data_IF_524874843021
#
_entry.id   IF_524874843021
#
_cell.length_a   1.000
_cell.length_b   1.000
_cell.length_c   1.000
_cell.angle_alpha   90.00
_cell.angle_beta   90.00
_cell.angle_gamma   90.00
#
_symmetry.space_group_name_H-M   'P 1'
#
loop_
_entity.id
_entity.type
_entity.pdbx_description
1 polymer ?
#
# COMPACT_ATOMS: atom_id res chain seq x y z
N UNK A 1 -23.78 -32.22 40.66
CA UNK A 1 -24.13 -33.50 39.61
C UNK A 1 -23.16 -33.31 38.50
N UNK A 2 -22.03 -34.23 38.48
CA UNK A 2 -21.77 -35.65 38.16
C UNK A 2 -21.78 -35.68 36.81
N UNK A 3 -21.13 -35.96 35.82
CA UNK A 3 -19.47 -36.46 36.03
C UNK A 3 -18.93 -36.69 34.33
N UNK A 4 -17.62 -35.78 34.39
CA UNK A 4 -16.37 -36.63 33.47
C UNK A 4 -17.15 -37.63 32.37
N UNK A 5 -16.03 -37.81 31.36
CA UNK A 5 -14.38 -37.89 31.25
C UNK A 5 -13.89 -38.05 29.84
N UNK A 6 -12.59 -37.95 29.84
CA UNK A 6 -11.36 -37.57 28.77
C UNK A 6 -11.17 -38.42 27.34
N UNK A 7 -10.78 -38.50 26.59
CA UNK A 7 -9.86 -38.95 25.71
C UNK A 7 -8.70 -38.02 24.97
N UNK A 8 -7.44 -38.63 25.41
CA UNK A 8 -6.03 -38.48 24.99
C UNK A 8 -5.74 -39.31 23.43
N UNK A 9 -4.74 -38.37 22.24
CA UNK A 9 -4.19 -39.48 21.50
C UNK A 9 -3.38 -39.30 20.84
N UNK A 10 -1.80 -39.06 21.30
CA UNK A 10 -0.58 -39.06 20.81
C UNK A 10 -0.78 -39.88 19.81
N UNK A 11 0.25 -39.68 18.30
CA UNK A 11 0.80 -40.32 17.31
C UNK A 11 1.80 -39.76 17.02
N UNK A 12 3.42 -40.21 17.23
CA UNK A 12 4.31 -40.25 16.83
C UNK A 12 4.93 -41.22 15.98
N UNK A 13 5.63 -41.21 15.31
CA UNK A 13 7.16 -41.61 13.97
C UNK A 13 6.45 -41.35 12.75
N UNK A 14 6.94 -41.20 11.90
CA UNK A 14 8.18 -41.79 11.45
C UNK A 14 9.44 -40.99 10.50
N UNK A 15 10.53 -41.22 10.85
CA UNK A 15 12.08 -40.96 9.86
C UNK A 15 11.83 -41.28 8.75
N UNK A 16 12.28 -40.66 7.29
CA UNK A 16 13.04 -40.71 6.06
C UNK A 16 14.07 -40.27 5.86
N UNK A 17 15.23 -40.82 5.99
CA UNK A 17 16.74 -40.59 5.76
C UNK A 17 16.74 -40.86 3.80
N UNK A 18 17.31 -39.78 3.37
CA UNK A 18 17.56 -40.03 1.87
C UNK A 18 18.79 -39.77 1.78
N UNK A 19 19.96 -40.55 0.91
CA UNK A 19 21.37 -40.57 1.59
C UNK A 19 22.10 -39.82 0.29
N UNK A 20 23.37 -39.19 0.68
CA UNK A 20 24.00 -38.64 0.01
C UNK A 20 24.89 -40.26 -0.31
N UNK A 21 25.12 -40.15 -1.95
CA UNK A 21 26.48 -40.27 -2.10
C UNK A 21 26.27 -40.38 -3.92
N UNK A 22 27.32 -39.34 -4.45
CA UNK A 22 28.00 -39.93 -6.14
C UNK A 22 29.13 -38.69 -6.23
N UNK A 23 30.01 -39.06 -5.46
CA UNK A 23 31.66 -38.65 -5.88
C UNK A 23 32.15 -39.42 -7.16
N UNK A 24 32.24 -39.02 -8.29
CA UNK A 24 32.73 -39.10 -10.02
C UNK A 24 33.60 -38.41 -9.93
N UNK A 25 35.12 -38.52 -9.65
CA UNK A 25 36.01 -38.32 -10.42
C UNK A 25 36.04 -38.75 -11.50
N UNK A 26 36.39 -38.49 -12.94
CA UNK A 26 37.14 -38.47 -14.22
C UNK A 26 38.41 -37.54 -14.23
N UNK A 27 39.63 -37.86 -14.86
CA UNK A 27 40.58 -37.41 -14.73
C UNK A 27 41.39 -38.04 -16.88
N UNK A 28 41.32 -36.83 -17.34
CA UNK A 28 41.63 -36.52 -19.02
C UNK A 28 41.33 -37.51 -19.78
N UNK A 29 41.39 -36.13 -21.01
CA UNK A 29 41.66 -36.44 -22.12
C UNK A 29 41.14 -35.18 -23.67
N UNK A 30 42.67 -35.08 -23.96
CA UNK A 30 42.74 -34.27 -24.56
C UNK A 30 41.92 -33.57 -25.88
N UNK A 31 41.27 -32.21 -25.82
CA UNK A 31 40.82 -31.92 -27.35
C UNK A 31 39.47 -31.56 -27.76
N UNK A 32 39.25 -30.88 -27.66
CA UNK A 32 38.32 -29.64 -28.60
C UNK A 32 37.66 -28.33 -27.82
N UNK A 33 37.95 -27.49 -28.43
CA UNK A 33 37.55 -26.28 -27.80
C UNK A 33 35.88 -26.68 -28.02
N UNK A 34 34.81 -26.74 -27.01
CA UNK A 34 33.38 -26.56 -27.02
C UNK A 34 33.26 -25.12 -26.74
N UNK A 35 32.77 -24.22 -27.78
CA UNK A 35 32.24 -22.79 -27.35
C UNK A 35 31.12 -22.71 -26.44
N UNK A 36 31.79 -21.68 -25.56
CA UNK A 36 30.31 -21.49 -24.37
C UNK A 36 29.34 -21.34 -24.71
N UNK A 37 28.31 -22.26 -24.57
CA UNK A 37 27.32 -21.88 -25.25
C UNK A 37 26.36 -20.90 -24.20
N UNK A 38 25.77 -20.24 -24.64
CA UNK A 38 25.15 -18.65 -23.74
C UNK A 38 24.19 -19.48 -23.16
N UNK A 39 24.20 -19.68 -21.33
CA UNK A 39 23.34 -20.01 -20.10
C UNK A 39 22.40 -18.86 -20.48
N UNK A 40 20.83 -19.63 -21.03
CA UNK A 40 20.28 -18.69 -21.08
C UNK A 40 19.55 -17.23 -19.50
N UNK A 41 20.19 -16.63 -20.17
CA UNK A 41 19.88 -15.70 -18.63
C UNK A 41 18.37 -14.90 -18.90
N UNK A 42 17.87 -16.24 -18.52
CA UNK A 42 16.40 -15.62 -17.92
C UNK A 42 16.44 -15.17 -16.76
N UNK A 43 16.78 -13.84 -16.88
CA UNK A 43 16.71 -12.49 -15.46
C UNK A 43 15.58 -11.44 -16.60
N UNK A 44 14.68 -12.00 -16.74
CA UNK A 44 13.71 -10.81 -17.35
C UNK A 44 13.62 -9.94 -15.71
N UNK A 45 14.10 -8.75 -15.90
CA UNK A 45 13.91 -7.81 -15.35
C UNK A 45 12.30 -7.71 -15.37
N UNK A 46 11.90 -7.36 -13.76
CA UNK A 46 10.48 -6.79 -13.70
C UNK A 46 10.58 -5.20 -14.79
N UNK A 47 9.19 -4.99 -15.73
CA UNK A 47 8.99 -4.02 -16.17
C UNK A 47 7.70 -3.54 -15.47
N UNK A 48 8.06 -2.53 -14.33
CA UNK A 48 7.42 -1.92 -13.75
C UNK A 48 6.22 -0.99 -14.23
N UNK A 49 7.02 -0.11 -15.19
CA UNK A 49 6.12 0.56 -15.51
C UNK A 49 4.94 -0.39 -16.58
N UNK A 50 4.85 -1.59 -17.21
CA UNK A 50 4.25 -2.37 -17.83
C UNK A 50 3.23 -2.35 -16.40
N UNK A 51 3.26 -3.32 -15.23
CA UNK A 51 2.73 -3.67 -13.80
C UNK A 51 2.29 -2.11 -13.69
N UNK A 52 2.30 -1.16 -13.95
CA UNK A 52 1.72 -0.11 -13.19
C UNK A 52 0.70 0.44 -13.63
N UNK A 53 0.81 0.36 -14.97
CA UNK A 53 0.10 0.61 -16.61
C UNK A 53 -1.10 -0.37 -16.08
N UNK A 54 -1.24 -1.57 -15.92
CA UNK A 54 -2.18 -2.41 -15.75
C UNK A 54 -2.66 -2.69 -14.64
N UNK A 55 -2.25 -2.08 -13.50
CA UNK A 55 -3.01 -1.79 -12.09
C UNK A 55 -3.95 -0.64 -12.45
N UNK A 56 -3.38 0.03 -12.71
CA UNK A 56 -3.94 0.95 -13.26
C UNK A 56 -5.45 1.30 -14.12
N UNK A 57 -5.22 0.04 -14.96
CA UNK A 57 -6.07 -0.61 -16.02
C UNK A 57 -7.23 -1.17 -15.10
N UNK A 58 -6.94 -1.92 -14.06
CA UNK A 58 -7.81 -2.49 -12.97
C UNK A 58 -8.51 -1.62 -12.46
N UNK A 59 -7.80 -0.54 -11.66
CA UNK A 59 -8.39 0.47 -11.01
C UNK A 59 -9.92 0.88 -11.70
N UNK A 60 -9.47 1.31 -13.03
CA UNK A 60 -10.75 2.13 -13.86
C UNK A 60 -11.66 1.14 -14.12
N UNK A 61 -11.81 -0.14 -13.99
CA UNK A 61 -12.37 -1.00 -13.95
C UNK A 61 -13.84 -0.91 -13.02
N UNK A 62 -12.71 -0.76 -11.85
CA UNK A 62 -13.65 -0.88 -10.80
C UNK A 62 -14.23 0.51 -10.43
N UNK A 63 -13.66 1.68 -10.65
CA UNK A 63 -14.54 2.83 -10.88
C UNK A 63 -14.39 3.87 -11.99
N UNK A 64 -15.00 3.31 -12.89
CA UNK A 64 -15.41 3.78 -13.94
C UNK A 64 -15.46 5.45 -13.69
N UNK A 65 -16.79 5.70 -12.91
CA UNK A 65 -17.41 7.40 -12.84
C UNK A 65 -15.51 8.45 -12.29
N UNK A 66 -14.37 7.26 -11.96
CA UNK A 66 -13.46 8.03 -11.31
C UNK A 66 -12.23 8.35 -12.44
N UNK A 67 -12.56 7.40 -13.31
CA UNK A 67 -11.60 6.77 -14.75
C UNK A 67 -12.11 7.81 -15.64
N UNK A 68 -13.40 7.99 -15.60
CA UNK A 68 -14.35 9.39 -16.34
C UNK A 68 -13.62 10.56 -16.21
N UNK A 69 -13.47 10.66 -15.01
CA UNK A 69 -13.35 12.24 -14.30
C UNK A 69 -11.70 12.47 -14.73
N UNK A 70 -10.81 11.57 -14.64
CA UNK A 70 -9.39 11.94 -14.70
C UNK A 70 -8.72 11.27 -16.40
N UNK A 71 -9.71 11.24 -17.26
CA UNK A 71 -9.49 10.75 -18.69
C UNK A 71 -8.95 12.19 -19.14
N UNK A 72 -7.65 11.53 -19.81
CA UNK A 72 -6.76 13.09 -20.13
C UNK A 72 -6.01 13.86 -19.48
N UNK A 73 -5.94 13.49 -18.41
CA UNK A 73 -5.20 14.20 -17.07
C UNK A 73 -3.48 13.79 -16.75
N UNK A 74 -3.47 12.68 -18.15
CA UNK A 74 -2.17 12.39 -17.84
C UNK A 74 -0.87 13.56 -18.27
N UNK A 75 -0.19 13.60 -17.30
CA UNK A 75 1.19 14.42 -17.29
C UNK A 75 2.63 13.69 -16.93
N UNK A 76 3.59 13.07 -17.49
CA UNK A 76 4.43 12.21 -16.85
C UNK A 76 4.28 11.67 -15.81
N UNK A 77 5.43 9.75 -15.82
CA UNK A 77 5.53 9.94 -14.19
C UNK A 77 6.86 10.77 -13.77
N UNK A 78 6.87 11.14 -12.58
CA UNK A 78 8.75 11.45 -12.25
C UNK A 78 9.77 10.71 -12.65
N UNK A 79 10.45 11.87 -13.62
CA UNK A 79 11.73 10.78 -14.42
C UNK A 79 12.67 10.92 -13.32
N UNK A 80 12.66 10.47 -12.36
CA UNK A 80 13.95 10.02 -10.99
C UNK A 80 13.16 9.94 -9.65
N UNK A 81 14.40 9.95 -8.79
CA UNK A 81 13.83 9.95 -7.17
C UNK A 81 13.41 11.42 -7.12
N UNK A 82 12.31 11.67 -5.89
CA UNK A 82 12.30 12.63 -6.04
C UNK A 82 13.31 13.33 -5.57
N UNK A 83 13.68 14.98 -5.39
CA UNK A 83 14.60 15.51 -4.97
C UNK A 83 14.33 15.64 -3.57
N UNK A 84 15.18 16.04 -2.19
CA UNK A 84 14.91 15.54 -1.21
C UNK A 84 14.34 17.86 -1.01
N UNK A 85 12.99 18.09 -0.97
CA UNK A 85 12.46 19.51 -0.61
C UNK A 85 13.76 20.29 -0.39
N UNK A 86 13.75 20.93 -0.68
CA UNK A 86 15.03 22.15 -0.24
C UNK A 86 14.89 22.77 1.52
N UNK A 87 15.59 22.32 2.60
CA UNK A 87 15.81 22.27 3.60
C UNK A 87 15.66 23.55 3.96
N UNK A 88 14.79 24.06 5.00
CA UNK A 88 14.62 25.22 5.10
C UNK A 88 16.18 25.70 5.93
N UNK A 89 16.73 27.11 5.61
CA UNK A 89 17.41 28.02 5.76
C UNK A 89 17.60 28.19 7.15
N UNK A 90 16.78 28.55 8.13
CA UNK A 90 17.09 28.66 9.37
C UNK A 90 17.26 27.44 10.05
N UNK A 91 18.24 27.53 10.76
CA UNK A 91 18.56 26.78 11.62
C UNK A 91 17.67 25.72 12.53
N UNK A 92 16.97 26.28 13.17
CA UNK A 92 16.13 25.34 13.76
C UNK A 92 14.78 25.01 13.21
N UNK A 93 14.31 25.60 12.04
CA UNK A 93 13.56 25.05 11.04
C UNK A 93 13.84 24.15 10.24
N UNK A 94 15.40 23.78 9.80
CA UNK A 94 15.97 23.10 9.17
C UNK A 94 15.92 21.38 10.17
N UNK A 95 16.45 21.68 11.58
CA UNK A 95 16.43 20.88 12.91
C UNK A 95 15.08 20.22 12.86
N UNK A 96 14.32 20.73 12.57
CA UNK A 96 12.62 20.61 12.98
C UNK A 96 12.27 19.72 11.64
N UNK A 97 12.52 20.68 10.01
CA UNK A 97 12.29 19.71 9.17
C UNK A 97 13.19 17.94 9.26
N UNK A 98 14.21 17.80 9.51
CA UNK A 98 14.71 16.74 9.49
C UNK A 98 14.32 15.60 10.61
N UNK A 99 14.31 16.34 11.58
CA UNK A 99 13.63 15.61 12.41
C UNK A 99 12.30 14.75 12.67
N UNK A 100 11.23 15.58 11.78
CA UNK A 100 10.05 15.24 10.80
C UNK A 100 9.78 14.64 9.63
N UNK A 101 11.53 14.35 9.01
CA UNK A 101 11.46 13.66 7.69
C UNK A 101 10.49 11.96 7.80
N UNK A 102 10.26 11.30 8.78
CA UNK A 102 9.43 10.37 8.94
C UNK A 102 8.31 10.11 8.35
N UNK A 103 7.86 11.69 8.43
CA UNK A 103 6.28 12.16 7.74
C UNK A 103 6.19 12.69 6.45
N UNK A 104 7.38 12.87 5.95
CA UNK A 104 7.50 13.20 4.30
C UNK A 104 6.89 11.90 3.72
N UNK A 105 6.10 12.37 2.44
CA UNK A 105 5.02 11.17 1.79
C UNK A 105 5.99 11.49 0.19
N UNK A 106 5.53 10.58 -0.84
CA UNK A 106 5.70 10.49 -1.86
C UNK A 106 5.04 11.31 -2.92
N UNK A 107 5.40 11.61 -3.78
CA UNK A 107 5.22 12.70 -4.59
C UNK A 107 3.91 12.14 -5.60
N UNK A 108 2.77 12.59 -5.58
CA UNK A 108 1.46 11.87 -6.29
C UNK A 108 2.05 12.37 -7.61
N UNK A 109 2.01 11.50 -9.01
CA UNK A 109 2.06 12.14 -10.35
C UNK A 109 0.71 12.83 -10.69
N UNK A 110 0.71 13.68 -11.37
CA UNK A 110 -0.65 14.55 -11.95
C UNK A 110 -1.99 13.02 -11.99
N UNK A 111 -1.58 12.07 -12.64
CA UNK A 111 -2.98 11.38 -12.64
C UNK A 111 -3.40 10.58 -11.22
N UNK A 112 -2.25 10.44 -10.55
CA UNK A 112 -2.55 9.47 -9.64
C UNK A 112 -3.20 10.57 -8.15
N UNK A 113 -2.64 12.13 -8.29
CA UNK A 113 -3.38 13.24 -7.99
C UNK A 113 -4.79 13.20 -7.89
N UNK A 114 -5.32 13.16 -9.25
CA UNK A 114 -6.60 13.44 -9.81
C UNK A 114 -7.36 11.80 -9.47
N UNK A 115 -6.63 11.15 -9.51
CA UNK A 115 -8.02 9.87 -9.12
C UNK A 115 -7.72 9.92 -7.29
N UNK A 116 -6.87 10.53 -6.35
CA UNK A 116 -7.08 10.36 -5.26
C UNK A 116 -8.11 11.45 -4.96
N UNK A 117 -7.72 12.73 -5.61
CA UNK A 117 -8.73 14.04 -5.51
C UNK A 117 -9.93 13.42 -5.26
N UNK A 118 -10.65 12.68 -6.49
CA UNK A 118 -11.62 12.31 -7.07
C UNK A 118 -12.39 11.32 -6.04
N UNK A 119 -11.30 10.29 -5.42
CA UNK A 119 -11.95 9.50 -4.42
C UNK A 119 -12.19 9.94 -2.74
N UNK A 120 -11.23 11.00 -2.93
CA UNK A 120 -11.52 11.98 -1.67
C UNK A 120 -12.73 12.82 -1.48
N UNK A 121 -13.17 12.99 -2.95
CA UNK A 121 -14.61 14.03 -3.40
C UNK A 121 -15.67 13.09 -2.78
N UNK A 122 -15.70 11.74 -3.56
CA UNK A 122 -16.59 10.68 -3.60
C UNK A 122 -17.09 10.48 -2.54
N UNK A 123 -15.75 9.84 -1.26
CA UNK A 123 -16.25 9.80 0.05
C UNK A 123 -16.65 11.14 0.54
N UNK A 124 -16.39 11.88 0.96
CA UNK A 124 -16.80 13.25 1.52
C UNK A 124 -18.28 13.44 1.02
N UNK A 125 -18.78 13.30 -0.16
CA UNK A 125 -20.23 13.26 -0.02
C UNK A 125 -21.09 12.07 0.06
N UNK A 126 -20.45 10.96 -0.18
CA UNK A 126 -21.02 9.82 0.71
C UNK A 126 -21.49 10.37 2.70
N UNK A 127 -20.47 10.73 3.21
CA UNK A 127 -20.44 11.34 4.36
C UNK A 127 -21.39 12.34 4.71
N UNK A 128 -21.68 12.99 3.16
CA UNK A 128 -22.90 13.99 3.86
C UNK A 128 -21.98 15.00 3.45
N UNK A 129 -21.17 15.69 3.18
CA UNK A 129 -20.63 16.73 2.68
C UNK A 129 -19.65 17.54 3.86
N UNK A 130 -19.16 18.92 4.04
CA UNK A 130 -18.40 19.09 4.90
C UNK A 130 -18.98 19.21 6.14
N UNK A 131 -20.35 19.45 5.96
CA UNK A 131 -21.34 19.39 7.62
C UNK A 131 -21.25 18.33 8.20
N UNK A 132 -21.16 16.86 7.42
CA UNK A 132 -21.49 15.95 7.69
C UNK A 132 -22.91 15.27 8.76
N UNK A 133 -23.86 16.04 7.89
CA UNK A 133 -25.23 15.36 7.94
C UNK A 133 -25.57 13.87 7.98
N UNK A 134 -24.58 13.15 7.47
CA UNK A 134 -24.29 12.03 7.05
C UNK A 134 -23.64 10.99 7.79
N UNK A 135 -22.89 11.43 8.51
CA UNK A 135 -21.61 10.53 9.09
C UNK A 135 -21.91 9.64 9.84
N UNK A 136 -20.86 8.54 9.66
CA UNK A 136 -21.29 7.79 10.55
C UNK A 136 -21.22 7.69 11.90
N UNK A 137 -21.11 6.84 13.01
CA UNK A 137 -21.15 7.72 14.16
C UNK A 137 -20.16 6.36 14.55
N UNK A 138 -20.13 5.37 13.88
CA UNK A 138 -19.32 4.01 15.07
C UNK A 138 -18.02 3.58 13.55
N UNK A 139 -17.04 3.29 14.36
CA UNK A 139 -16.13 2.40 13.54
C UNK A 139 -16.84 1.16 12.37
N UNK A 140 -17.59 1.00 12.85
CA UNK A 140 -18.58 -0.41 11.72
C UNK A 140 -19.22 0.30 10.96
N UNK A 141 -20.02 1.38 11.26
CA UNK A 141 -21.11 1.66 10.10
C UNK A 141 -20.41 2.64 9.40
N UNK A 142 -18.79 3.45 9.50
CA UNK A 142 -18.27 3.77 8.84
C UNK A 142 -17.25 3.08 7.86
N UNK A 143 -16.97 1.81 8.26
CA UNK A 143 -16.40 0.45 7.52
C UNK A 143 -17.63 -0.30 7.00
N UNK A 144 -18.20 -0.29 7.13
CA UNK A 144 -19.64 -0.61 6.64
C UNK A 144 -20.14 0.32 5.12
N UNK A 145 -19.72 2.12 5.80
CA UNK A 145 -20.04 2.81 3.79
C UNK A 145 -19.12 2.44 3.32
N UNK A 146 -17.96 2.61 3.61
CA UNK A 146 -16.88 2.63 2.50
C UNK A 146 -16.47 0.94 2.22
N UNK A 147 -16.93 0.05 2.39
CA UNK A 147 -17.12 -1.44 2.09
C UNK A 147 -18.39 -1.18 0.99
N UNK A 148 -19.54 -0.88 1.32
CA UNK A 148 -20.52 -0.38 0.32
C UNK A 148 -20.27 0.32 -0.64
N UNK A 149 -19.18 1.53 -0.80
CA UNK A 149 -19.05 2.08 -2.15
C UNK A 149 -17.80 1.09 -2.57
N UNK A 150 -17.28 0.29 -2.31
CA UNK A 150 -16.46 -0.48 -2.85
C UNK A 150 -14.75 -0.53 -2.47
N UNK A 151 -14.64 0.23 -1.47
CA UNK A 151 -13.45 -0.19 -0.83
C UNK A 151 -13.07 -1.41 0.09
N UNK A 152 -12.17 -1.57 0.78
CA UNK A 152 -11.62 -2.71 1.18
C UNK A 152 -10.55 -2.18 2.18
N UNK A 153 -11.42 -1.65 3.68
CA UNK A 153 -10.79 -1.21 4.42
C UNK A 153 -10.12 -2.32 5.25
N UNK A 154 -8.61 -2.65 5.63
CA UNK A 154 -8.35 -3.67 6.48
C UNK A 154 -8.22 -3.03 7.99
N UNK A 155 -7.96 -3.92 8.77
CA UNK A 155 -7.90 -3.92 9.96
C UNK A 155 -7.14 -2.69 10.33
N UNK A 156 -7.53 -1.97 11.32
CA UNK A 156 -6.44 -0.34 11.46
C UNK A 156 -7.07 0.56 10.62
N UNK A 157 -7.50 0.58 9.09
CA UNK A 157 -8.23 1.50 8.71
C UNK A 157 -8.63 2.54 8.73
N UNK A 158 -9.91 1.92 9.64
CA UNK A 158 -10.99 2.38 10.50
C UNK A 158 -11.04 2.90 11.95
N UNK A 159 -10.62 3.55 12.63
CA UNK A 159 -10.57 4.14 14.07
C UNK A 159 -11.39 4.80 14.40
N UNK A 160 -11.50 5.09 15.79
CA UNK A 160 -11.96 6.15 16.78
C UNK A 160 -10.44 7.12 17.27
N UNK A 161 -9.96 7.77 17.57
CA UNK A 161 -9.24 8.26 18.48
C UNK A 161 -9.55 8.32 19.69
N UNK A 162 -8.74 8.67 20.74
CA UNK A 162 -8.90 9.01 22.62
C UNK A 162 -10.02 9.71 22.35
N UNK A 163 -10.52 10.52 21.80
CA UNK A 163 -11.48 11.92 21.63
C UNK A 163 -12.67 11.36 20.96
N UNK A 164 -12.91 10.19 20.81
CA UNK A 164 -13.98 9.27 19.89
C UNK A 164 -14.52 10.17 18.74
N UNK A 165 -13.57 11.26 18.05
CA UNK A 165 -14.05 11.33 16.65
C UNK A 165 -13.01 9.74 15.82
N UNK A 166 -14.00 9.77 14.42
CA UNK A 166 -14.03 8.35 13.48
C UNK A 166 -12.96 9.79 12.86
N UNK A 167 -12.11 8.30 12.29
CA UNK A 167 -11.40 8.79 11.24
C UNK A 167 -10.70 6.87 10.01
N UNK A 168 -10.54 7.53 9.32
CA UNK A 168 -10.35 6.71 8.37
C UNK A 168 -8.87 6.79 7.62
N UNK A 169 -8.16 5.31 6.85
CA UNK A 169 -6.99 5.86 6.17
C UNK A 169 -7.42 4.69 4.92
N UNK A 170 -7.16 4.84 3.86
CA UNK A 170 -7.17 3.76 2.63
C UNK A 170 -6.34 3.99 1.63
N UNK A 171 -5.70 2.67 1.34
CA UNK A 171 -4.69 2.76 -0.06
C UNK A 171 -5.83 2.69 -0.76
N UNK A 172 -5.92 3.12 -1.98
CA UNK A 172 -6.96 3.15 -3.00
C UNK A 172 -6.29 2.11 -3.84
N UNK A 173 -6.98 1.20 -4.31
CA UNK A 173 -6.31 -0.18 -5.04
C UNK A 173 -5.90 0.09 -6.16
N UNK A 174 -4.45 -0.31 -6.52
CA UNK A 174 -3.81 -0.38 -7.68
C UNK A 174 -3.73 0.96 -8.62
N UNK A 175 -3.62 2.22 -8.49
CA UNK A 175 -3.85 3.53 -8.64
C UNK A 175 -2.51 4.41 -7.65
N UNK A 176 -2.21 3.88 -6.58
CA UNK A 176 -1.80 4.37 -5.51
C UNK A 176 -1.33 5.19 -4.43
N UNK A 177 -2.22 6.47 -4.96
CA UNK A 177 -2.77 7.56 -3.68
C UNK A 177 -2.97 6.80 -2.04
N UNK A 178 -3.00 7.54 -1.50
CA UNK A 178 -4.12 7.28 0.14
C UNK A 178 -5.07 8.15 0.38
N UNK A 179 -6.20 7.64 0.83
CA UNK A 179 -6.84 8.71 1.22
C UNK A 179 -7.36 8.82 2.85
N UNK A 180 -6.82 9.85 3.24
CA UNK A 180 -7.57 10.07 4.77
C UNK A 180 -8.34 10.46 5.04
N UNK A 181 -9.54 10.45 5.96
CA UNK A 181 -10.52 11.16 6.63
C UNK A 181 -11.06 11.45 7.99
N UNK A 182 -11.16 12.30 8.47
CA UNK A 182 -11.47 12.70 9.95
C UNK A 182 -12.73 13.57 9.79
N UNK A 183 -13.50 12.55 10.61
CA UNK A 183 -14.98 12.97 10.73
C UNK A 183 -14.99 13.70 12.06
N UNK A 184 -14.67 14.64 12.00
CA UNK A 184 -14.89 15.76 13.13
C UNK A 184 -15.17 17.35 12.23
N UNK A 185 -16.33 17.73 12.60
CA UNK A 185 -16.43 19.08 11.99
C UNK A 185 -15.90 20.05 12.06
N UNK A 186 -14.98 20.98 11.08
CA UNK A 186 -15.15 20.54 9.68
C UNK A 186 -14.71 19.23 8.88
N UNK A 187 -15.50 18.24 8.28
CA UNK A 187 -14.56 17.33 7.97
C UNK A 187 -13.96 17.65 6.77
N UNK A 188 -12.94 16.69 6.92
CA UNK A 188 -11.75 16.83 5.97
C UNK A 188 -11.53 15.33 5.46
N UNK A 189 -11.44 15.37 4.23
CA UNK A 189 -10.97 13.70 3.26
C UNK A 189 -9.92 14.68 2.56
N UNK A 190 -8.70 13.87 2.60
CA UNK A 190 -7.71 14.50 1.62
C UNK A 190 -6.68 13.17 0.81
N UNK A 191 -6.55 13.15 -0.36
CA UNK A 191 -5.56 12.22 -1.03
C UNK A 191 -4.19 12.87 -0.40
N UNK A 192 -3.26 11.91 -0.45
CA UNK A 192 -1.71 12.16 -0.12
C UNK A 192 -0.52 10.98 -1.07
N UNK A 193 0.37 11.32 -0.84
CA UNK A 193 1.30 9.62 -1.81
C UNK A 193 1.22 9.19 -0.02
N UNK A 194 2.09 7.83 -0.59
CA UNK A 194 2.43 7.02 0.74
C UNK A 194 3.47 7.68 2.05
N UNK A 195 3.49 7.64 3.31
CA UNK A 195 4.51 7.83 3.53
C UNK A 195 5.91 7.23 3.80
N UNK A 196 6.92 7.77 3.28
CA UNK A 196 8.16 6.97 3.18
C UNK A 196 8.67 5.30 4.53
N UNK A 197 8.15 6.06 5.15
CA UNK A 197 8.29 4.80 6.52
C UNK A 197 6.82 3.98 6.84
N UNK A 198 5.91 4.73 6.30
CA UNK A 198 4.80 3.68 7.06
C UNK A 198 3.83 3.26 5.97
N UNK A 199 3.53 3.60 4.85
CA UNK A 199 2.31 3.21 3.97
C UNK A 199 1.39 4.64 3.91
N UNK A 200 0.35 3.73 3.95
CA UNK A 200 -0.73 5.19 4.07
C UNK A 200 -0.80 5.34 5.64
N UNK A 201 -0.69 4.65 6.49
CA UNK A 201 -0.98 5.15 7.82
C UNK A 201 0.60 6.18 8.46
N UNK A 202 -0.20 7.19 8.62
CA UNK A 202 0.74 8.52 9.09
C UNK A 202 1.49 7.78 10.37
N UNK A 203 3.05 7.78 10.10
CA UNK A 203 3.75 6.88 11.10
C UNK A 203 4.12 8.16 12.79
N UNK A 204 3.99 6.92 13.38
CA UNK A 204 3.46 7.51 15.11
C UNK A 204 4.94 7.50 15.18
N UNK A 205 5.14 8.83 16.09
CA UNK A 205 6.60 9.31 16.87
C UNK A 205 7.87 8.90 15.73
N UNK A 206 8.79 10.64 16.28
CA UNK A 206 9.99 10.96 15.74
C UNK A 206 11.44 10.35 16.86
N UNK A 207 12.91 9.95 15.65
CA UNK A 207 13.88 9.54 16.63
C UNK A 207 14.13 10.42 17.79
#
# INVERSE_FOLDING_TARGET
MTSRTTTAGAVLFAAGLLALTACGTTVSGSGAAADPSPVPTTGQTPDHAAQAAAAVARHDKLFPEVAELCRGKATAAPTGPATPGELPTDPEARKYAENHAYKNEATLTPAAKCRGDAHAARIRKALGGSDGKGAPKSTEELSGLLTGMGYKPEAGDVYASSTGNLSFVLSIPESGPCVTGHLTPPMSVKAHGVYMEGGCHEPRGGH
#
